data_IF_995791887532
#
_entry.id   IF_995791887532
#
_cell.length_a   1.000
_cell.length_b   1.000
_cell.length_c   1.000
_cell.angle_alpha   90.00
_cell.angle_beta   90.00
_cell.angle_gamma   90.00
#
_symmetry.space_group_name_H-M   'P 1'
#
loop_
_entity.id
_entity.type
_entity.pdbx_description
1 polymer ?
#
# COMPACT_ATOMS: atom_id res chain seq x y z
N UNK A 1 29.61 24.29 -64.30
CA UNK A 1 28.22 24.83 -63.05
C UNK A 1 27.38 23.64 -62.78
N UNK A 2 28.06 22.66 -61.79
CA UNK A 2 27.11 21.47 -61.47
C UNK A 2 26.73 21.86 -60.07
N UNK A 3 25.14 21.51 -60.32
CA UNK A 3 24.12 21.43 -58.92
C UNK A 3 24.57 20.36 -58.30
N UNK A 4 24.55 20.71 -57.04
CA UNK A 4 24.86 19.33 -55.68
C UNK A 4 23.41 18.51 -55.50
N UNK A 5 23.39 17.16 -56.27
CA UNK A 5 22.14 16.25 -56.08
C UNK A 5 22.34 15.93 -54.58
N UNK A 6 21.16 15.91 -53.93
CA UNK A 6 20.81 15.69 -52.21
C UNK A 6 20.83 13.98 -52.33
N UNK A 7 22.05 14.04 -51.32
CA UNK A 7 22.61 12.85 -50.57
C UNK A 7 21.53 12.62 -49.18
N UNK A 8 20.20 12.79 -48.89
CA UNK A 8 19.45 12.82 -48.09
C UNK A 8 18.69 12.14 -47.56
N UNK A 9 18.46 10.51 -47.83
CA UNK A 9 17.51 9.67 -47.77
C UNK A 9 18.02 8.59 -47.13
N UNK A 10 19.46 7.84 -46.59
CA UNK A 10 19.65 7.03 -45.84
C UNK A 10 19.72 7.33 -44.69
N UNK A 11 19.26 8.31 -43.61
CA UNK A 11 19.65 7.82 -41.97
C UNK A 11 18.32 8.12 -41.64
N UNK A 12 17.02 8.30 -42.25
CA UNK A 12 15.59 8.43 -41.69
C UNK A 12 14.97 6.99 -41.39
N UNK A 13 15.78 5.76 -40.99
CA UNK A 13 14.98 4.32 -40.87
C UNK A 13 15.13 3.97 -39.58
N UNK A 14 15.11 4.60 -38.59
CA UNK A 14 15.53 4.38 -37.16
C UNK A 14 14.90 5.85 -36.25
N UNK A 15 14.58 6.56 -36.58
CA UNK A 15 13.77 7.98 -36.10
C UNK A 15 12.25 7.94 -35.28
N UNK A 16 12.12 7.61 -34.27
CA UNK A 16 10.75 7.62 -34.03
C UNK A 16 9.58 9.12 -34.41
N UNK A 17 8.47 8.48 -34.42
CA UNK A 17 7.52 9.93 -34.85
C UNK A 17 7.65 10.83 -33.85
N UNK A 18 7.87 10.64 -32.84
CA UNK A 18 8.17 11.55 -31.31
C UNK A 18 9.41 12.58 -32.02
N UNK A 19 10.49 11.57 -31.95
CA UNK A 19 11.99 12.28 -32.62
C UNK A 19 11.67 13.31 -33.45
N UNK A 20 10.95 12.64 -34.82
CA UNK A 20 10.73 13.81 -35.94
C UNK A 20 10.05 14.84 -35.43
N UNK A 21 8.93 14.62 -34.50
CA UNK A 21 7.71 15.87 -34.25
C UNK A 21 8.34 16.82 -33.34
N UNK A 22 9.85 16.16 -32.27
CA UNK A 22 10.24 17.22 -31.54
C UNK A 22 11.42 17.73 -32.35
N UNK A 23 11.97 17.04 -33.10
CA UNK A 23 12.52 18.50 -34.45
C UNK A 23 12.03 19.39 -35.02
N UNK A 24 10.92 19.25 -35.17
CA UNK A 24 9.98 20.22 -36.04
C UNK A 24 9.79 21.28 -34.80
N UNK A 25 9.53 21.14 -33.87
CA UNK A 25 9.18 22.13 -32.92
C UNK A 25 10.18 23.22 -32.12
N UNK A 26 9.69 24.55 -32.62
CA UNK A 26 10.55 25.52 -31.71
C UNK A 26 11.19 25.42 -30.29
N UNK A 27 11.84 25.67 -29.41
CA UNK A 27 12.13 25.48 -28.18
C UNK A 27 11.08 26.06 -27.49
N UNK A 28 10.51 27.59 -27.60
CA UNK A 28 9.13 27.70 -26.75
C UNK A 28 8.04 26.80 -27.14
N UNK A 29 7.98 26.12 -27.79
CA UNK A 29 6.71 24.84 -28.80
C UNK A 29 7.21 24.05 -27.40
N UNK A 30 7.81 23.62 -27.63
CA UNK A 30 8.69 22.39 -26.64
C UNK A 30 8.57 22.36 -25.33
N UNK A 31 8.84 24.01 -24.80
CA UNK A 31 8.67 24.38 -23.37
C UNK A 31 6.81 24.10 -23.02
N UNK A 32 6.35 24.61 -23.93
CA UNK A 32 4.38 24.65 -23.90
C UNK A 32 4.62 23.44 -23.91
N UNK A 33 4.41 22.11 -24.73
CA UNK A 33 4.32 21.18 -24.83
C UNK A 33 4.33 20.37 -23.51
N UNK A 34 5.74 20.76 -22.87
CA UNK A 34 6.12 19.63 -21.81
C UNK A 34 5.40 20.35 -20.48
N UNK A 35 4.51 21.81 -20.43
CA UNK A 35 4.16 22.71 -19.35
C UNK A 35 2.67 21.91 -19.39
N UNK A 36 2.44 21.55 -20.51
CA UNK A 36 0.95 21.28 -21.06
C UNK A 36 0.70 19.71 -20.46
N UNK A 37 1.89 19.03 -21.43
CA UNK A 37 1.88 17.75 -20.30
C UNK A 37 1.89 17.54 -18.85
N UNK A 38 2.62 18.37 -18.35
CA UNK A 38 2.32 18.46 -16.80
C UNK A 38 1.07 18.84 -15.85
N UNK A 39 0.87 19.98 -17.06
CA UNK A 39 -0.63 20.31 -16.37
C UNK A 39 -2.06 19.12 -16.13
N UNK A 40 -1.62 18.57 -17.62
CA UNK A 40 -2.62 17.30 -17.67
C UNK A 40 -2.28 16.50 -16.47
N UNK A 41 -1.01 15.80 -16.12
CA UNK A 41 -0.95 14.93 -15.45
C UNK A 41 -1.44 15.21 -14.13
N UNK A 42 -1.08 16.54 -13.41
CA UNK A 42 -1.30 16.86 -12.50
C UNK A 42 -3.10 17.08 -12.10
N UNK A 43 -3.61 17.52 -12.99
CA UNK A 43 -5.22 17.50 -13.19
C UNK A 43 -5.91 16.42 -13.57
N UNK A 44 -4.70 14.79 -13.45
CA UNK A 44 -5.54 13.78 -13.39
C UNK A 44 -6.25 13.39 -11.75
N UNK A 45 -7.33 12.77 -12.24
CA UNK A 45 -8.17 12.15 -10.47
C UNK A 45 -6.59 11.06 -10.03
N UNK A 46 -6.21 10.42 -10.96
CA UNK A 46 -5.01 9.78 -10.01
C UNK A 46 -3.33 10.38 -9.61
N UNK A 47 -3.54 11.68 -9.46
CA UNK A 47 -2.47 12.00 -9.13
C UNK A 47 -1.99 12.30 -7.76
N UNK A 48 -3.30 12.93 -6.98
CA UNK A 48 -3.21 12.63 -5.21
C UNK A 48 -2.79 11.15 -4.91
N UNK A 49 -3.78 10.37 -5.73
CA UNK A 49 -3.33 8.67 -5.17
C UNK A 49 -1.92 8.59 -5.26
N UNK A 50 -1.10 8.51 -6.88
CA UNK A 50 0.03 8.32 -6.63
C UNK A 50 1.08 9.08 -6.52
N UNK A 51 0.56 10.16 -5.90
CA UNK A 51 1.39 10.99 -5.11
C UNK A 51 1.40 10.50 -3.86
N UNK A 52 0.37 10.17 -3.30
CA UNK A 52 0.32 9.73 -1.93
C UNK A 52 1.33 8.05 -1.96
N UNK A 53 0.86 7.22 -2.41
CA UNK A 53 1.82 5.95 -2.83
C UNK A 53 3.00 6.06 -3.27
N UNK A 54 3.67 7.21 -3.56
CA UNK A 54 5.35 7.20 -3.76
C UNK A 54 5.83 8.34 -2.53
N UNK A 55 4.91 8.98 -1.83
CA UNK A 55 5.13 8.94 -0.71
C UNK A 55 5.58 8.03 0.91
N UNK A 56 4.66 7.16 0.62
CA UNK A 56 4.61 5.77 1.34
C UNK A 56 5.53 5.51 1.24
N UNK A 57 6.16 5.21 0.37
CA UNK A 57 7.61 4.33 0.07
C UNK A 57 8.68 4.88 1.49
N UNK A 58 9.07 6.59 1.00
CA UNK A 58 10.48 6.47 2.37
C UNK A 58 9.70 6.81 3.51
N UNK A 59 8.01 6.90 3.26
CA UNK A 59 7.78 6.84 5.17
C UNK A 59 8.05 5.11 5.44
N UNK A 60 7.62 4.59 5.23
CA UNK A 60 7.57 3.07 5.43
C UNK A 60 9.32 2.25 5.84
N UNK A 61 10.16 3.24 5.18
CA UNK A 61 11.30 3.30 5.25
C UNK A 61 12.14 3.58 6.60
N UNK A 62 11.87 5.34 6.91
CA UNK A 62 12.01 6.25 7.96
C UNK A 62 11.47 5.26 9.26
N UNK A 63 10.14 4.67 8.68
CA UNK A 63 9.43 3.89 10.70
C UNK A 63 10.71 2.88 10.64
N UNK A 64 10.93 1.74 9.76
CA UNK A 64 11.51 0.93 9.55
C UNK A 64 13.15 0.99 10.15
N UNK A 65 14.08 1.97 9.99
CA UNK A 65 14.98 2.64 10.55
C UNK A 65 15.33 2.76 11.31
N UNK A 66 14.61 4.41 11.57
CA UNK A 66 14.55 5.27 12.90
C UNK A 66 13.28 5.24 13.57
N UNK A 67 12.80 4.00 14.38
CA UNK A 67 11.61 3.90 14.50
C UNK A 67 11.71 4.82 15.51
N UNK A 68 12.64 4.65 17.40
CA UNK A 68 12.05 5.65 18.03
C UNK A 68 12.06 6.79 18.04
N UNK A 69 13.30 7.50 16.68
CA UNK A 69 13.22 9.18 16.42
C UNK A 69 12.65 9.46 15.63
N UNK A 70 11.38 8.80 15.00
CA UNK A 70 10.43 9.39 13.90
C UNK A 70 9.06 9.66 14.33
N UNK A 71 8.79 10.02 15.55
CA UNK A 71 7.53 10.70 15.78
C UNK A 71 6.55 11.46 15.09
N UNK A 72 7.96 12.51 14.17
CA UNK A 72 7.13 13.22 13.37
C UNK A 72 6.73 12.48 12.54
N UNK A 73 6.38 11.57 12.02
CA UNK A 73 6.42 10.52 10.42
C UNK A 73 4.88 10.60 10.31
N UNK A 74 4.04 10.20 11.40
CA UNK A 74 2.81 9.82 11.58
C UNK A 74 2.08 11.57 11.46
N UNK A 75 1.77 11.84 12.01
CA UNK A 75 1.83 13.53 11.80
C UNK A 75 1.51 13.68 10.43
N UNK A 76 3.61 13.85 9.63
CA UNK A 76 3.61 14.21 8.59
C UNK A 76 2.32 12.97 7.15
N UNK A 77 2.56 12.01 7.57
CA UNK A 77 1.74 11.53 6.09
C UNK A 77 0.47 11.40 6.97
N UNK A 78 -0.08 11.86 7.86
CA UNK A 78 -1.19 12.79 8.44
C UNK A 78 -1.77 13.32 7.88
N UNK A 79 -0.63 14.57 7.65
CA UNK A 79 -1.01 15.71 7.13
C UNK A 79 -0.91 15.92 5.37
N UNK A 80 0.13 15.15 4.95
CA UNK A 80 -0.16 14.64 3.47
C UNK A 80 -1.33 13.68 2.67
N UNK A 81 -1.91 12.67 3.22
CA UNK A 81 -3.30 12.30 3.51
C UNK A 81 -3.89 13.22 2.96
N UNK A 82 -4.47 13.93 3.92
CA UNK A 82 -4.93 15.60 3.75
C UNK A 82 -5.11 16.52 2.72
N UNK A 83 -3.91 16.47 2.15
CA UNK A 83 -3.49 17.65 1.57
C UNK A 83 -3.58 16.55 -0.10
N UNK A 84 -3.61 15.40 0.10
CA UNK A 84 -4.11 14.54 -1.25
C UNK A 84 -5.09 14.57 -1.16
N UNK A 85 -5.77 14.17 -0.40
CA UNK A 85 -7.25 14.47 -0.06
C UNK A 85 -8.20 15.86 -0.47
N UNK A 86 -7.63 16.36 -0.40
CA UNK A 86 -8.23 18.01 -0.66
C UNK A 86 -7.80 18.39 -1.94
N UNK A 87 -6.51 18.04 -2.51
CA UNK A 87 -6.33 17.85 -3.94
C UNK A 87 -7.04 17.12 -4.77
N UNK A 88 -7.46 15.64 -4.35
CA UNK A 88 -8.73 15.23 -5.28
C UNK A 88 -10.17 15.46 -5.29
N UNK A 89 -10.33 16.32 -4.24
CA UNK A 89 -11.66 17.17 -3.80
C UNK A 89 -11.79 18.10 -4.60
N UNK A 90 -10.51 19.27 -4.41
CA UNK A 90 -10.23 20.34 -5.46
C UNK A 90 -10.36 19.48 -7.24
N UNK A 91 -9.95 18.90 -7.37
CA UNK A 91 -9.73 18.67 -8.81
C UNK A 91 -11.52 18.00 -9.08
N UNK A 92 -11.66 17.44 -8.50
CA UNK A 92 -13.21 16.82 -8.26
C UNK A 92 -14.48 17.93 -8.98
N UNK A 93 -14.20 18.82 -8.19
CA UNK A 93 -14.59 20.13 -8.04
C UNK A 93 -14.30 21.28 -9.31
N UNK A 94 -12.99 21.26 -9.44
CA UNK A 94 -13.02 21.83 -11.12
C UNK A 94 -13.27 21.07 -12.37
N UNK A 95 -13.32 19.80 -11.79
CA UNK A 95 -14.06 18.44 -13.24
C UNK A 95 -15.24 18.99 -13.29
N UNK A 96 -16.28 19.43 -12.57
CA UNK A 96 -17.52 19.76 -12.42
C UNK A 96 -17.55 21.34 -13.06
N UNK A 97 -16.89 21.87 -12.67
CA UNK A 97 -17.20 23.85 -13.02
C UNK A 97 -16.30 23.76 -14.63
N UNK A 98 -15.38 23.22 -15.07
CA UNK A 98 -14.26 23.00 -15.58
C UNK A 98 -14.55 22.62 -17.10
N UNK A 99 -16.00 22.49 -17.27
CA UNK A 99 -16.18 21.84 -19.04
C UNK A 99 -14.95 22.36 -19.98
N UNK A 100 -14.62 23.03 -20.57
CA UNK A 100 -14.11 23.39 -21.49
C UNK A 100 -12.35 23.01 -21.35
N UNK A 101 -12.03 23.13 -20.49
CA UNK A 101 -11.04 22.79 -19.72
C UNK A 101 -10.41 20.73 -19.94
N UNK A 102 -11.81 20.64 -18.68
CA UNK A 102 -12.04 19.33 -19.40
C UNK A 102 -11.98 18.50 -20.57
N UNK A 103 -12.72 18.96 -21.51
CA UNK A 103 -12.89 18.84 -22.88
C UNK A 103 -11.40 18.74 -23.75
N UNK A 104 -10.61 19.81 -23.63
CA UNK A 104 -8.98 19.96 -24.00
C UNK A 104 -9.26 18.57 -23.35
N UNK A 105 -8.61 18.43 -22.78
CA UNK A 105 -7.77 17.61 -21.72
C UNK A 105 -8.10 16.26 -22.48
N UNK A 106 -9.19 15.50 -22.66
CA UNK A 106 -9.34 14.35 -23.03
C UNK A 106 -9.38 14.55 -24.37
N UNK A 107 -9.54 15.84 -25.32
CA UNK A 107 -8.79 15.84 -26.59
C UNK A 107 -7.07 15.15 -26.86
N UNK A 108 -6.45 15.97 -25.89
CA UNK A 108 -4.89 16.11 -25.79
C UNK A 108 -4.44 14.95 -25.48
N UNK A 109 -5.47 13.96 -24.58
CA UNK A 109 -5.24 12.56 -23.96
C UNK A 109 -5.70 11.36 -25.45
N UNK A 110 -6.45 11.90 -26.24
CA UNK A 110 -7.00 10.69 -27.09
C UNK A 110 -5.86 11.31 -28.54
N UNK A 111 -5.64 12.39 -28.55
CA UNK A 111 -4.40 13.00 -29.47
C UNK A 111 -2.92 12.01 -28.93
N UNK A 112 -2.59 12.01 -27.93
CA UNK A 112 -1.62 11.26 -27.85
C UNK A 112 -1.54 9.57 -27.85
N UNK A 113 -2.52 9.69 -27.67
CA UNK A 113 -2.52 7.42 -27.58
C UNK A 113 -2.96 7.80 -29.22
N UNK A 114 -3.34 8.31 -30.35
CA UNK A 114 -3.27 8.15 -31.75
C UNK A 114 -2.27 8.08 -32.15
N UNK A 115 -1.33 9.36 -31.49
CA UNK A 115 -0.27 9.44 -31.87
C UNK A 115 0.67 8.16 -31.99
N UNK A 116 0.62 7.67 -30.66
CA UNK A 116 1.15 6.62 -30.55
C UNK A 116 1.39 5.11 -31.05
N UNK A 117 -0.30 5.17 -31.04
CA UNK A 117 -0.78 4.16 -31.77
C UNK A 117 0.29 3.78 -33.45
N UNK A 118 0.00 4.86 -33.75
CA UNK A 118 0.84 5.31 -35.09
C UNK A 118 2.17 5.15 -35.27
N UNK A 119 2.78 5.45 -34.30
CA UNK A 119 4.36 5.25 -34.01
C UNK A 119 5.08 3.84 -34.25
N UNK A 120 3.70 3.43 -32.98
CA UNK A 120 3.87 1.66 -32.74
C UNK A 120 3.40 0.75 -34.62
N UNK A 121 2.44 1.91 -35.41
CA UNK A 121 2.66 1.09 -36.97
C UNK A 121 3.34 1.14 -37.58
N UNK A 122 4.32 2.39 -37.19
CA UNK A 122 5.25 2.88 -38.60
C UNK A 122 6.30 2.51 -38.17
N UNK A 123 6.95 2.02 -36.98
CA UNK A 123 7.95 1.11 -36.36
C UNK A 123 8.20 0.00 -36.77
N UNK A 124 6.49 -0.93 -36.87
CA UNK A 124 6.55 -2.64 -37.01
C UNK A 124 5.93 -2.65 -39.03
N UNK A 125 5.76 -1.87 -39.67
CA UNK A 125 5.34 -1.49 -41.01
C UNK A 125 5.55 -0.66 -41.59
N UNK A 126 6.25 0.39 -41.28
CA UNK A 126 6.75 1.79 -42.37
C UNK A 126 7.37 1.16 -42.90
N UNK A 127 8.52 -0.03 -43.29
CA UNK A 127 8.53 -0.48 -44.70
C UNK A 127 7.99 -0.82 -45.62
N UNK A 128 6.81 -1.48 -45.25
CA UNK A 128 5.38 -1.78 -46.50
C UNK A 128 5.11 -0.39 -46.73
N UNK A 129 5.12 0.28 -46.32
CA UNK A 129 4.49 1.57 -46.70
C UNK A 129 5.01 2.31 -47.85
N UNK A 130 3.68 2.58 -48.86
CA UNK A 130 4.26 3.71 -49.85
C UNK A 130 4.98 4.93 -49.44
N UNK A 131 6.16 5.70 -49.65
CA UNK A 131 6.40 6.92 -49.27
C UNK A 131 5.85 8.00 -49.29
N UNK A 132 4.83 7.80 -49.97
CA UNK A 132 3.88 9.10 -49.88
C UNK A 132 3.02 9.25 -49.16
N UNK A 133 2.39 7.97 -48.68
CA UNK A 133 1.57 7.42 -47.47
C UNK A 133 2.55 7.80 -46.22
N UNK A 134 3.45 7.86 -46.22
CA UNK A 134 4.23 7.55 -44.42
C UNK A 134 4.50 9.13 -44.56
N UNK A 135 4.49 10.19 -45.76
CA UNK A 135 4.62 11.38 -45.31
C UNK A 135 3.46 12.04 -45.16
N UNK A 136 2.46 12.22 -45.63
CA UNK A 136 0.84 11.99 -45.28
C UNK A 136 0.51 11.86 -44.14
N UNK A 137 0.72 10.54 -43.06
CA UNK A 137 0.73 10.35 -41.54
C UNK A 137 1.82 11.32 -40.97
N UNK A 138 2.90 11.92 -41.36
CA UNK A 138 3.97 12.26 -40.30
C UNK A 138 3.36 13.88 -40.60
N UNK A 139 2.64 14.11 -41.94
CA UNK A 139 2.16 15.64 -42.21
C UNK A 139 0.69 15.76 -40.79
N UNK A 140 -0.02 14.88 -41.01
CA UNK A 140 -1.20 14.65 -40.08
C UNK A 140 -1.17 14.21 -38.31
N UNK A 141 0.29 13.68 -38.05
CA UNK A 141 0.56 13.72 -36.78
C UNK A 141 0.96 15.12 -36.23
N UNK A 142 1.63 16.13 -37.34
CA UNK A 142 2.62 17.70 -36.99
C UNK A 142 1.66 18.28 -36.82
N UNK A 143 0.13 18.02 -37.88
CA UNK A 143 -1.14 18.97 -37.73
C UNK A 143 -1.61 18.61 -36.19
N UNK A 144 -1.76 17.51 -35.75
CA UNK A 144 -2.15 17.26 -34.31
C UNK A 144 -1.77 17.84 -33.26
N UNK A 145 -0.20 17.49 -33.38
CA UNK A 145 0.72 18.18 -32.66
C UNK A 145 0.65 19.58 -32.42
N UNK A 146 0.64 20.11 -33.38
CA UNK A 146 0.32 21.76 -33.76
C UNK A 146 -1.12 22.64 -33.06
N UNK A 147 -1.94 21.18 -33.17
CA UNK A 147 -3.54 21.55 -32.59
C UNK A 147 -3.20 21.26 -31.22
N UNK A 148 -2.85 20.58 -30.62
CA UNK A 148 -2.15 20.24 -29.34
C UNK A 148 -2.12 21.78 -28.71
N UNK A 149 -1.14 22.02 -28.98
CA UNK A 149 -0.19 23.68 -28.46
C UNK A 149 -1.58 25.06 -28.59
N UNK A 150 -2.25 24.29 -30.18
CA UNK A 150 -3.43 25.72 -29.88
C UNK A 150 -4.03 25.95 -29.39
N UNK A 151 -4.39 24.96 -28.78
CA UNK A 151 -5.17 24.75 -27.35
C UNK A 151 -7.24 25.42 -27.68
N UNK A 152 -7.62 25.60 -29.37
CA UNK A 152 -8.82 24.95 -29.66
C UNK A 152 -9.65 23.47 -30.12
N UNK A 153 -10.47 23.69 -28.95
CA UNK A 153 -10.94 22.27 -29.21
C UNK A 153 -11.56 21.29 -30.01
N UNK A 154 -11.72 22.46 -31.13
CA UNK A 154 -12.45 22.13 -32.44
C UNK A 154 -11.47 21.54 -33.51
N UNK A 155 -10.59 22.46 -33.60
CA UNK A 155 -9.36 21.96 -34.51
C UNK A 155 -8.67 21.03 -33.68
N UNK A 156 -8.73 20.55 -32.49
CA UNK A 156 -7.46 19.34 -32.21
C UNK A 156 -8.60 18.06 -32.68
N UNK A 157 -9.75 18.12 -32.42
CA UNK A 157 -11.02 17.03 -32.31
C UNK A 157 -10.70 17.04 -33.92
N UNK A 158 -10.68 17.98 -34.91
CA UNK A 158 -10.59 17.49 -36.74
C UNK A 158 -9.49 16.70 -36.44
N UNK A 159 -8.12 17.16 -36.04
CA UNK A 159 -7.33 17.07 -36.22
C UNK A 159 -7.17 15.13 -35.92
N UNK A 160 -7.29 15.19 -34.78
CA UNK A 160 -7.78 13.63 -33.97
C UNK A 160 -8.54 12.95 -34.89
N UNK A 161 -9.31 12.96 -35.66
CA UNK A 161 -10.20 12.14 -36.48
C UNK A 161 -9.75 12.20 -37.30
N UNK A 162 -8.96 12.95 -38.04
CA UNK A 162 -8.63 12.70 -39.64
C UNK A 162 -7.00 11.75 -39.42
N UNK A 163 -6.10 11.84 -37.99
CA UNK A 163 -5.05 11.08 -37.47
C UNK A 163 -5.83 9.48 -37.54
N UNK A 164 -6.74 9.36 -36.90
CA UNK A 164 -7.25 8.29 -36.49
C UNK A 164 -7.99 7.56 -37.85
N UNK A 165 -8.78 8.11 -38.52
CA UNK A 165 -9.24 7.42 -40.15
C UNK A 165 -8.21 7.38 -41.01
N UNK A 166 -7.48 7.87 -41.33
CA UNK A 166 -6.09 7.46 -41.26
C UNK A 166 -5.00 6.20 -41.34
N UNK A 167 -5.33 5.92 -39.75
CA UNK A 167 -4.41 4.97 -39.31
C UNK A 167 -5.81 3.40 -39.66
N UNK A 168 -6.63 3.93 -39.25
CA UNK A 168 -8.03 3.10 -39.73
C UNK A 168 -7.43 2.29 -41.02
N UNK A 169 -7.28 3.74 -42.03
CA UNK A 169 -7.34 3.20 -43.46
C UNK A 169 -6.19 1.97 -44.14
N UNK A 170 -5.16 2.18 -42.81
CA UNK A 170 -3.98 1.30 -43.16
C UNK A 170 -4.25 -0.22 -43.41
N UNK A 171 -3.57 -0.79 -44.24
CA UNK A 171 -4.02 -2.26 -45.11
C UNK A 171 -3.50 -2.97 -43.39
N UNK A 172 -4.50 -3.99 -42.81
CA UNK A 172 -3.97 -4.53 -41.66
C UNK A 172 -4.69 -4.02 -40.34
N UNK A 173 -4.93 -2.75 -39.89
CA UNK A 173 -5.35 -2.34 -38.77
C UNK A 173 -6.73 -3.36 -38.83
N UNK A 174 -6.64 -4.20 -37.66
CA UNK A 174 -8.15 -5.32 -37.17
C UNK A 174 -7.70 -4.54 -35.84
N UNK A 175 -8.15 -3.81 -35.52
CA UNK A 175 -8.37 -3.35 -33.75
C UNK A 175 -8.78 -4.45 -33.03
N UNK A 176 -8.47 -5.12 -32.86
CA UNK A 176 -9.54 -6.08 -31.69
C UNK A 176 -9.84 -5.67 -30.37
N UNK A 177 -10.67 -5.02 -29.95
CA UNK A 177 -10.90 -4.11 -29.25
C UNK A 177 -10.87 -5.02 -27.56
N UNK A 178 -11.89 -6.07 -28.08
CA UNK A 178 -12.24 -7.20 -26.96
C UNK A 178 -10.27 -7.52 -26.72
N UNK A 179 -9.57 -7.83 -27.51
CA UNK A 179 -8.30 -8.53 -27.25
C UNK A 179 -7.51 -7.34 -26.78
N UNK A 180 -7.53 -6.24 -27.16
CA UNK A 180 -6.64 -4.62 -26.45
C UNK A 180 -7.11 -4.59 -24.97
N UNK A 181 -8.62 -4.78 -24.36
CA UNK A 181 -9.06 -4.55 -23.22
C UNK A 181 -8.82 -5.66 -22.64
N UNK A 182 -8.31 -7.29 -23.14
CA UNK A 182 -8.24 -8.39 -21.94
C UNK A 182 -7.00 -8.49 -21.67
N UNK A 183 -6.28 -7.47 -22.71
CA UNK A 183 -4.37 -7.50 -22.30
C UNK A 183 -4.35 -6.68 -21.33
N UNK A 184 -4.88 -5.37 -21.41
CA UNK A 184 -5.07 -4.47 -20.34
C UNK A 184 -5.14 -4.50 -18.78
N UNK A 185 -6.79 -5.23 -19.12
CA UNK A 185 -6.79 -5.94 -17.74
C UNK A 185 -5.98 -7.13 -17.39
N UNK A 186 -5.87 -7.77 -17.85
CA UNK A 186 -4.63 -8.85 -17.36
C UNK A 186 -3.38 -8.59 -17.28
N UNK A 187 -2.93 -7.35 -18.02
CA UNK A 187 -1.26 -6.25 -17.25
C UNK A 187 -1.96 -5.98 -16.26
N UNK A 188 -3.24 -5.10 -15.78
CA UNK A 188 -3.58 -4.60 -14.65
C UNK A 188 -3.55 -5.68 -13.33
N UNK A 189 -4.19 -6.61 -13.90
CA UNK A 189 -4.08 -7.46 -12.96
C UNK A 189 -3.15 -8.35 -12.63
N UNK A 190 -2.29 -8.66 -13.01
CA UNK A 190 -0.55 -8.80 -12.90
C UNK A 190 -0.05 -8.29 -11.73
N UNK A 191 0.22 -6.91 -12.62
CA UNK A 191 0.26 -5.84 -11.15
C UNK A 191 0.31 -5.75 -10.42
N UNK A 192 -1.41 -5.67 -9.99
CA UNK A 192 -2.00 -5.67 -8.96
C UNK A 192 -1.45 -7.44 -7.86
N UNK A 193 -1.52 -8.62 -8.44
CA UNK A 193 -0.95 -9.36 -7.49
C UNK A 193 0.36 -9.68 -7.09
N UNK A 194 1.08 -9.10 -8.49
CA UNK A 194 2.89 -8.72 -7.95
C UNK A 194 2.33 -8.33 -6.59
N UNK A 195 2.01 -6.95 -6.55
CA UNK A 195 1.61 -5.97 -5.40
C UNK A 195 1.46 -6.18 -4.20
N UNK A 196 0.64 -7.32 -4.68
CA UNK A 196 -0.63 -7.83 -3.72
C UNK A 196 1.01 -8.56 -2.87
N UNK A 197 1.18 -9.87 -3.75
CA UNK A 197 1.97 -10.73 -3.55
C UNK A 197 3.32 -10.21 -2.88
N UNK A 198 4.23 -9.71 -3.00
CA UNK A 198 5.33 -9.12 -3.00
C UNK A 198 5.76 -7.81 -1.43
N UNK A 199 4.38 -7.64 -1.56
CA UNK A 199 4.99 -5.98 -1.02
C UNK A 199 4.05 -5.76 0.98
N UNK A 200 3.12 -5.62 0.38
CA UNK A 200 2.11 -5.65 1.52
C UNK A 200 0.83 -6.20 1.47
N UNK A 201 0.25 -6.58 2.66
CA UNK A 201 -0.93 -7.40 3.10
C UNK A 201 -1.61 -6.46 3.99
N UNK A 202 -2.95 -6.26 3.34
CA UNK A 202 -3.89 -5.74 4.73
C UNK A 202 -4.31 -6.92 5.57
N UNK A 203 -4.51 -6.77 7.10
CA UNK A 203 -5.23 -7.48 8.12
C UNK A 203 -5.94 -6.64 8.91
N UNK A 204 -7.17 -7.05 9.03
CA UNK A 204 -7.95 -6.83 9.97
C UNK A 204 -7.43 -7.15 11.67
N UNK A 205 -7.42 -6.00 12.29
CA UNK A 205 -7.32 -6.61 13.54
C UNK A 205 -8.61 -7.15 14.03
N UNK A 206 -9.08 -8.49 14.56
CA UNK A 206 -10.17 -8.75 15.46
C UNK A 206 -10.57 -9.04 16.69
N UNK A 207 -9.14 -8.68 17.38
CA UNK A 207 -9.10 -9.21 18.60
C UNK A 207 -8.03 -7.83 19.56
N UNK A 208 -8.56 -8.30 21.01
CA UNK A 208 -7.97 -7.10 22.09
C UNK A 208 -6.74 -7.42 22.52
N UNK A 209 -6.34 -8.53 22.09
CA UNK A 209 -5.12 -8.78 22.46
C UNK A 209 -3.72 -8.05 22.48
N UNK A 210 -3.70 -7.42 21.44
CA UNK A 210 -2.73 -6.25 21.57
C UNK A 210 -2.95 -4.94 22.09
N UNK A 211 -3.68 -4.48 22.37
CA UNK A 211 -4.28 -3.13 22.93
C UNK A 211 -3.21 -3.17 24.47
N UNK A 212 -2.55 -1.97 24.21
CA UNK A 212 -2.70 -0.21 23.67
C UNK A 212 -2.45 -0.39 22.19
N UNK A 213 -1.28 -1.34 21.70
CA UNK A 213 -0.54 -0.97 20.63
C UNK A 213 -1.56 -1.35 19.30
N UNK A 214 -2.59 -2.30 19.24
CA UNK A 214 -3.41 -2.26 17.76
C UNK A 214 -4.84 -2.81 18.89
N UNK A 215 -5.87 -2.18 17.89
CA UNK A 215 -7.44 -1.92 18.60
C UNK A 215 -7.88 -2.48 17.94
N UNK A 216 -8.83 -3.57 18.05
CA UNK A 216 -10.25 -3.86 17.36
C UNK A 216 -10.77 -3.02 16.14
N UNK A 217 -10.59 -3.62 15.26
CA UNK A 217 -11.03 -2.47 14.10
C UNK A 217 -9.50 -2.05 13.43
N UNK A 218 -8.43 -1.94 14.00
CA UNK A 218 -7.60 -1.81 12.96
C UNK A 218 -7.17 -2.38 11.91
N UNK A 219 -7.16 -1.91 10.91
CA UNK A 219 -6.57 -2.04 9.52
C UNK A 219 -4.90 -1.97 9.80
N UNK A 220 -3.93 -3.08 9.21
CA UNK A 220 -2.40 -2.89 9.34
C UNK A 220 -2.15 -2.94 7.89
N UNK A 221 -1.18 -2.85 7.81
CA UNK A 221 0.08 -3.29 6.73
C UNK A 221 0.99 -4.07 6.86
N UNK A 222 1.00 -5.29 6.59
CA UNK A 222 2.30 -6.37 6.76
C UNK A 222 3.29 -6.27 5.79
N UNK A 223 4.50 -6.21 6.27
CA UNK A 223 5.47 -6.05 5.41
C UNK A 223 6.00 -7.72 5.23
N UNK A 224 5.60 -8.53 4.40
CA UNK A 224 5.90 -9.67 4.10
C UNK A 224 7.41 -9.81 3.49
N UNK A 225 7.81 -8.99 2.94
CA UNK A 225 9.04 -8.99 2.51
C UNK A 225 10.31 -8.73 3.38
N UNK A 226 10.04 -8.67 4.53
CA UNK A 226 11.30 -8.43 5.48
C UNK A 226 11.65 -9.56 6.26
N UNK A 227 10.84 -11.18 6.03
CA UNK A 227 11.57 -12.14 6.94
C UNK A 227 11.70 -13.13 5.73
N UNK A 228 11.20 -12.67 3.90
CA UNK A 228 11.38 -13.69 3.11
C UNK A 228 10.24 -13.78 2.50
N UNK A 229 9.97 -13.60 0.56
CA UNK A 229 8.99 -13.81 -0.36
C UNK A 229 8.67 -15.63 -0.37
N UNK A 230 7.28 -15.44 0.48
CA UNK A 230 6.58 -16.50 0.22
C UNK A 230 5.82 -16.63 -1.01
N UNK A 231 6.13 -17.62 -1.72
CA UNK A 231 5.68 -17.96 -3.21
C UNK A 231 4.26 -18.65 -2.86
N UNK A 232 2.85 -17.66 -3.10
CA UNK A 232 1.44 -18.28 -3.00
C UNK A 232 1.58 -19.64 -3.35
N UNK A 233 0.87 -20.51 -2.26
CA UNK A 233 0.42 -22.04 -2.87
C UNK A 233 1.83 -22.56 -2.74
N UNK A 234 3.54 -22.16 -2.56
CA UNK A 234 4.08 -23.57 -2.52
C UNK A 234 4.84 -23.03 -1.24
N UNK A 235 3.97 -22.90 0.07
CA UNK A 235 4.51 -22.69 1.49
C UNK A 235 6.47 -22.74 1.47
N UNK A 236 7.05 -22.47 0.53
CA UNK A 236 8.42 -22.20 0.53
C UNK A 236 8.88 -21.12 0.84
N UNK A 237 9.73 -20.49 1.79
CA UNK A 237 10.32 -19.33 2.14
C UNK A 237 11.89 -19.41 1.10
N UNK A 238 11.70 -18.97 0.08
CA UNK A 238 13.04 -19.03 -0.41
C UNK A 238 14.38 -18.57 0.03
N UNK A 239 14.26 -17.54 0.78
CA UNK A 239 15.22 -16.92 1.47
C UNK A 239 14.72 -15.62 2.40
N UNK A 240 15.32 -15.75 3.71
CA UNK A 240 15.50 -14.61 4.50
C UNK A 240 15.96 -13.35 3.71
N UNK A 241 15.30 -12.31 3.22
CA UNK A 241 15.53 -10.72 2.21
C UNK A 241 16.18 -10.21 2.84
N UNK A 242 16.03 -9.79 4.14
CA UNK A 242 16.34 -8.58 4.84
C UNK A 242 16.91 -8.61 6.19
N UNK A 243 16.34 -9.05 7.27
CA UNK A 243 16.43 -9.68 8.48
C UNK A 243 15.59 -11.55 9.01
N UNK A 244 15.93 -11.54 10.32
CA UNK A 244 15.43 -12.23 10.92
C UNK A 244 14.43 -11.93 11.94
N UNK A 245 13.66 -12.50 12.41
CA UNK A 245 12.73 -11.71 13.24
C UNK A 245 13.70 -11.10 15.05
N UNK A 246 13.48 -9.83 15.65
CA UNK A 246 13.98 -9.48 16.50
C UNK A 246 12.87 -9.12 17.59
N UNK A 247 13.70 -8.79 18.92
CA UNK A 247 12.83 -8.56 20.27
C UNK A 247 11.85 -7.23 19.76
N UNK A 248 10.80 -7.07 20.11
CA UNK A 248 10.02 -5.85 19.82
C UNK A 248 9.19 -5.93 18.65
N UNK A 249 9.82 -6.85 17.36
CA UNK A 249 9.02 -7.13 16.14
C UNK A 249 7.44 -7.38 16.80
N UNK A 250 6.49 -6.51 16.14
CA UNK A 250 5.62 -6.83 16.10
C UNK A 250 4.66 -7.89 14.79
N UNK A 251 4.58 -9.38 15.12
CA UNK A 251 4.77 -10.11 13.80
C UNK A 251 3.12 -11.05 13.76
N UNK A 252 2.85 -10.89 12.38
CA UNK A 252 1.32 -11.60 11.66
C UNK A 252 1.81 -12.85 11.51
N UNK A 253 1.47 -14.02 12.33
CA UNK A 253 1.77 -15.73 11.85
C UNK A 253 0.69 -16.40 12.12
N UNK A 254 0.63 -17.66 11.07
CA UNK A 254 -0.10 -19.00 11.25
C UNK A 254 -0.13 -19.35 12.40
N UNK A 255 -1.05 -19.60 13.72
CA UNK A 255 -1.06 -20.22 14.35
C UNK A 255 -0.46 -22.00 14.41
N UNK A 256 0.94 -21.79 15.33
CA UNK A 256 0.78 -23.01 15.19
C UNK A 256 0.33 -24.27 15.57
N UNK A 257 -0.93 -24.02 16.45
CA UNK A 257 -1.82 -25.33 16.72
C UNK A 257 -2.96 -25.47 16.21
N UNK A 258 -3.26 -23.99 15.21
CA UNK A 258 -4.13 -24.08 14.33
C UNK A 258 -3.77 -23.28 12.72
N UNK A 259 -3.03 -23.76 11.75
CA UNK A 259 -2.49 -23.10 10.68
C UNK A 259 -3.88 -22.19 10.04
N UNK A 260 -5.16 -22.72 9.92
CA UNK A 260 -6.12 -21.68 9.85
C UNK A 260 -6.38 -20.45 9.96
N UNK A 261 -5.93 -20.24 11.35
CA UNK A 261 -6.01 -19.13 12.00
C UNK A 261 -4.76 -18.05 12.32
N UNK A 262 -4.67 -17.04 11.98
CA UNK A 262 -3.90 -16.23 12.23
C UNK A 262 -3.75 -15.03 13.06
N UNK A 263 -2.53 -15.14 13.74
CA UNK A 263 -2.60 -14.27 15.25
C UNK A 263 -1.62 -13.43 15.00
N UNK A 264 -1.86 -12.24 15.70
CA UNK A 264 -0.61 -11.14 15.84
C UNK A 264 0.05 -10.79 17.15
N UNK A 265 1.28 -10.77 17.57
CA UNK A 265 1.73 -11.02 18.33
C UNK A 265 3.38 -10.32 18.49
N UNK A 266 4.04 -9.82 19.91
CA UNK A 266 4.73 -8.89 19.96
C UNK A 266 5.86 -10.45 20.07
N UNK A 267 7.55 -9.74 19.40
CA UNK A 267 8.55 -11.10 19.61
C UNK A 267 9.05 -10.55 21.10
N UNK A 268 9.12 -11.66 21.84
CA UNK A 268 9.93 -11.20 22.96
C UNK A 268 11.20 -12.27 23.30
N UNK A 269 11.22 -13.32 23.01
CA UNK A 269 12.62 -13.99 22.77
C UNK A 269 12.89 -14.42 21.18
N UNK A 270 14.04 -14.51 21.07
CA UNK A 270 14.74 -15.07 19.83
C UNK A 270 15.38 -16.40 20.01
N UNK A 271 16.10 -16.90 18.70
CA UNK A 271 16.62 -18.14 19.15
C UNK A 271 17.81 -18.44 20.12
N UNK A 272 17.99 -19.24 21.12
CA UNK A 272 18.64 -19.46 21.76
C UNK A 272 17.95 -18.57 23.18
N UNK A 273 17.29 -17.68 23.56
CA UNK A 273 16.95 -16.93 24.59
C UNK A 273 16.56 -17.92 25.55
N UNK A 274 16.91 -17.35 26.62
CA UNK A 274 15.90 -18.12 27.99
C UNK A 274 14.75 -17.02 28.45
N UNK A 275 13.59 -17.18 28.33
CA UNK A 275 12.42 -16.03 28.82
C UNK A 275 11.78 -16.52 29.91
N UNK A 276 12.23 -15.55 31.07
CA UNK A 276 10.54 -16.28 32.51
C UNK A 276 10.05 -15.24 32.38
N UNK A 277 8.66 -15.07 33.23
CA UNK A 277 7.82 -14.50 33.78
C UNK A 277 8.16 -14.49 35.61
N UNK A 278 8.15 -13.13 35.97
CA UNK A 278 7.97 -13.01 37.43
C UNK A 278 7.47 -12.44 38.02
N UNK A 279 6.24 -12.28 38.60
CA UNK A 279 5.64 -11.38 38.76
C UNK A 279 5.19 -10.41 37.75
N UNK A 280 4.66 -10.94 36.96
CA UNK A 280 4.71 -9.64 35.94
C UNK A 280 5.41 -9.63 34.98
N UNK A 281 6.55 -9.94 35.16
CA UNK A 281 7.80 -8.82 34.69
C UNK A 281 8.39 -9.88 33.60
N UNK A 282 9.05 -9.34 32.83
CA UNK A 282 9.40 -10.47 31.55
C UNK A 282 11.30 -10.05 32.23
N UNK A 283 11.61 -11.31 32.35
CA UNK A 283 12.97 -11.95 32.35
C UNK A 283 14.03 -12.22 30.87
N UNK A 284 14.73 -11.93 30.13
CA UNK A 284 15.23 -12.42 28.84
C UNK A 284 17.07 -12.60 29.22
N UNK A 285 17.46 -14.26 29.15
CA UNK A 285 18.64 -14.41 29.75
C UNK A 285 19.59 -14.31 31.07
N UNK A 286 18.52 -14.00 32.18
CA UNK A 286 18.04 -13.56 33.63
C UNK A 286 18.15 -12.00 33.71
N UNK A 287 18.26 -11.51 32.91
CA UNK A 287 17.75 -10.12 33.01
C UNK A 287 16.49 -9.33 33.17
N UNK A 288 16.42 -8.51 33.71
CA UNK A 288 15.12 -7.96 33.96
C UNK A 288 14.53 -7.26 32.94
N UNK A 289 13.36 -7.00 32.28
CA UNK A 289 13.11 -5.87 31.28
C UNK A 289 12.22 -5.23 31.95
N UNK A 290 12.71 -3.59 32.62
CA UNK A 290 12.47 -2.85 32.90
C UNK A 290 10.70 -2.40 32.23
N UNK A 291 9.88 -1.55 33.63
CA UNK A 291 9.01 -1.44 33.16
C UNK A 291 8.17 -0.52 34.10
N UNK A 292 7.30 0.76 33.41
CA UNK A 292 6.81 1.85 34.29
C UNK A 292 5.45 2.08 34.21
N UNK A 293 4.81 1.81 35.09
CA UNK A 293 3.90 2.07 35.51
C UNK A 293 3.35 3.42 35.24
N UNK A 294 2.30 3.79 34.23
CA UNK A 294 2.04 5.06 33.58
C UNK A 294 0.31 5.54 33.52
N UNK A 295 -0.61 4.53 34.17
CA UNK A 295 -1.79 4.52 34.89
C UNK A 295 -2.26 3.53 35.34
N UNK A 296 -3.34 3.77 36.17
CA UNK A 296 -3.63 2.10 37.25
C UNK A 296 -5.18 2.61 36.59
N UNK A 297 -5.74 2.91 35.60
CA UNK A 297 -6.83 3.50 35.11
C UNK A 297 -6.84 3.52 34.32
N UNK A 298 -6.58 2.70 33.44
CA UNK A 298 -6.69 2.78 31.65
C UNK A 298 -7.69 2.11 31.09
N UNK A 299 -8.92 2.51 30.53
CA UNK A 299 -10.15 2.26 30.22
C UNK A 299 -9.68 2.01 28.60
N UNK A 300 -9.47 0.76 28.34
CA UNK A 300 -9.75 -0.57 26.93
C UNK A 300 -10.64 -0.97 26.65
N UNK A 301 -11.09 -0.84 25.58
CA UNK A 301 -12.61 -1.33 24.88
C UNK A 301 -12.42 -2.61 24.25
N UNK A 302 -12.91 -3.52 24.56
CA UNK A 302 -13.02 -5.20 24.66
C UNK A 302 -14.28 -5.45 23.72
N UNK A 303 -14.26 -6.50 22.83
CA UNK A 303 -15.47 -6.91 22.90
C UNK A 303 -15.99 -8.16 23.30
N UNK A 304 -17.42 -8.14 23.62
CA UNK A 304 -18.02 -9.35 23.87
C UNK A 304 -18.00 -10.24 23.29
N UNK A 305 -18.35 -11.12 23.41
CA UNK A 305 -18.67 -12.61 22.76
C UNK A 305 -20.38 -12.07 22.40
N UNK A 306 -20.96 -12.34 21.15
CA UNK A 306 -22.31 -11.71 20.81
C UNK A 306 -22.91 -13.11 21.50
N UNK A 307 -24.16 -12.60 23.07
CA UNK A 307 -25.04 -12.93 23.66
C UNK A 307 -25.98 -14.49 22.56
N UNK A 308 -25.83 -15.34 22.56
CA UNK A 308 -26.35 -16.59 21.99
C UNK A 308 -28.00 -16.08 21.41
N UNK A 309 -28.58 -15.19 22.12
CA UNK A 309 -30.14 -15.33 22.75
C UNK A 309 -30.87 -13.96 21.46
N UNK A 310 -30.09 -13.76 20.48
CA UNK A 310 -31.08 -12.87 19.58
C UNK A 310 -29.97 -12.69 17.88
N UNK A 311 -30.66 -13.52 17.05
CA UNK A 311 -29.92 -13.34 15.95
C UNK A 311 -29.65 -12.20 15.36
N UNK A 312 -31.06 -11.63 14.95
CA UNK A 312 -31.53 -10.43 14.81
C UNK A 312 -31.13 -8.86 15.56
N UNK A 313 -31.02 -8.87 16.43
CA UNK A 313 -30.07 -8.07 17.68
C UNK A 313 -28.61 -7.95 17.41
N UNK A 314 -27.96 -9.13 17.08
CA UNK A 314 -26.61 -9.47 16.92
C UNK A 314 -26.09 -8.55 16.04
N UNK A 315 -26.65 -8.38 15.00
CA UNK A 315 -26.38 -7.34 13.77
C UNK A 315 -25.76 -5.96 13.91
N UNK A 316 -26.47 -5.66 15.04
CA UNK A 316 -26.46 -4.24 15.85
C UNK A 316 -25.81 -4.00 17.03
N UNK A 317 -25.68 -4.99 18.12
CA UNK A 317 -24.89 -4.86 19.42
C UNK A 317 -23.76 -5.86 19.39
N UNK A 318 -23.01 -5.45 19.08
CA UNK A 318 -22.11 -5.32 19.49
C UNK A 318 -21.28 -4.82 20.85
N UNK A 319 -21.15 -5.62 22.05
CA UNK A 319 -21.58 -5.27 23.22
C UNK A 319 -19.68 -5.02 23.77
N UNK A 320 -19.55 -3.51 23.48
CA UNK A 320 -18.17 -3.21 24.17
C UNK A 320 -17.91 -2.98 25.27
N UNK A 321 -17.58 -3.41 25.88
CA UNK A 321 -16.78 -3.66 27.78
C UNK A 321 -15.89 -2.77 27.67
N UNK A 322 -15.87 -1.71 28.17
CA UNK A 322 -14.60 -1.26 28.93
C UNK A 322 -14.06 -1.75 30.34
N UNK A 323 -12.82 -1.81 30.48
CA UNK A 323 -11.74 -2.61 31.66
C UNK A 323 -10.74 -1.35 32.08
N UNK A 324 -11.22 -1.49 33.21
CA UNK A 324 -10.04 -0.67 33.69
C UNK A 324 -8.60 -1.22 33.84
N UNK A 325 -7.54 -1.27 33.09
CA UNK A 325 -6.30 -2.16 33.43
C UNK A 325 -5.08 -0.95 33.78
N UNK A 326 -4.12 -1.77 34.10
CA UNK A 326 -2.96 -0.65 34.45
C UNK A 326 -2.08 -0.91 33.19
N UNK A 327 -1.75 0.65 32.91
CA UNK A 327 -1.16 0.72 31.64
C UNK A 327 0.69 0.90 32.04
N UNK A 328 1.24 0.16 31.39
CA UNK A 328 3.26 0.01 31.87
C UNK A 328 3.57 0.78 30.41
N UNK A 329 4.23 1.07 30.17
CA UNK A 329 5.65 1.11 29.38
C UNK A 329 6.63 0.22 29.88
N UNK A 330 6.95 -0.48 28.64
CA UNK A 330 7.82 -1.86 28.62
C UNK A 330 9.17 -1.95 28.00
N UNK A 331 10.57 -1.84 28.32
CA UNK A 331 11.46 -1.83 27.73
C UNK A 331 11.87 -2.97 27.77
N UNK A 332 11.76 -3.43 26.28
CA UNK A 332 11.85 -4.92 25.85
C UNK A 332 13.39 -5.00 25.00
N UNK A 333 14.68 -4.99 25.89
CA UNK A 333 15.73 -5.20 25.21
C UNK A 333 16.26 -3.64 24.26
N UNK A 334 15.63 -2.91 24.77
CA UNK A 334 15.79 -0.75 24.20
C UNK A 334 14.50 -0.77 23.56
N UNK A 335 13.47 -1.74 23.17
CA UNK A 335 12.04 -1.28 22.77
C UNK A 335 11.15 -0.98 23.28
N UNK A 336 10.73 0.27 23.58
CA UNK A 336 9.84 0.65 24.02
C UNK A 336 8.23 0.25 23.77
N UNK A 337 7.24 -0.03 24.17
CA UNK A 337 6.42 -0.11 24.29
C UNK A 337 5.31 -0.24 25.14
N UNK A 338 3.98 0.13 24.57
CA UNK A 338 3.02 0.05 25.85
C UNK A 338 2.59 -1.84 26.08
N UNK A 339 1.92 -2.14 27.38
CA UNK A 339 1.21 -3.19 27.44
C UNK A 339 0.44 -3.02 28.79
N UNK A 340 -0.42 -3.86 29.09
CA UNK A 340 -2.18 -3.75 29.49
C UNK A 340 -1.39 -4.88 30.55
N UNK A 341 -2.30 -5.02 31.82
CA UNK A 341 -2.34 -5.88 33.10
C UNK A 341 -3.60 -5.77 33.92
N UNK A 342 -4.07 -6.50 34.16
CA UNK A 342 -5.50 -6.59 35.25
C UNK A 342 -4.67 -6.42 36.61
N UNK A 343 -5.36 -5.25 37.68
CA UNK A 343 -4.42 -5.07 39.14
C UNK A 343 -4.98 -6.21 39.54
N UNK A 344 -5.85 -7.13 39.14
CA UNK A 344 -6.60 -8.19 40.49
C UNK A 344 -6.93 -9.92 39.92
N UNK A 345 -5.86 -10.44 39.15
CA UNK A 345 -5.78 -11.19 38.22
C UNK A 345 -4.60 -11.46 37.59
N UNK A 346 -3.91 -11.44 38.73
CA UNK A 346 -2.50 -12.00 37.75
C UNK A 346 -2.40 -13.30 37.51
N UNK A 347 -2.66 -13.64 36.02
CA UNK A 347 -2.21 -14.96 35.93
C UNK A 347 -0.81 -15.62 36.40
N UNK A 348 -0.64 -16.42 37.02
CA UNK A 348 0.11 -17.46 37.45
C UNK A 348 1.66 -16.85 37.45
N UNK A 349 2.01 -15.90 38.84
CA UNK A 349 3.51 -15.07 39.17
C UNK A 349 4.47 -16.27 38.21
N UNK A 350 4.81 -16.86 38.11
CA UNK A 350 6.10 -17.76 37.60
C UNK A 350 5.79 -18.33 36.43
N UNK A 351 6.23 -18.16 35.60
CA UNK A 351 6.17 -19.07 34.27
C UNK A 351 7.20 -19.17 33.26
N UNK A 352 8.05 -20.62 33.20
CA UNK A 352 9.46 -20.35 32.69
C UNK A 352 10.38 -20.93 33.32
N UNK A 353 11.24 -21.38 33.05
CA UNK A 353 12.31 -20.94 32.04
C UNK A 353 11.56 -21.76 30.52
N UNK A 354 11.54 -21.01 29.74
CA UNK A 354 11.37 -20.97 28.49
C UNK A 354 12.12 -20.85 27.26
N UNK A 355 13.32 -21.70 26.97
CA UNK A 355 14.51 -21.62 26.03
C UNK A 355 13.62 -21.61 24.71
N UNK A 356 14.01 -20.59 24.09
CA UNK A 356 13.58 -20.30 22.63
C UNK A 356 14.37 -21.62 21.45
N UNK A 357 13.80 -22.35 20.74
CA UNK A 357 14.41 -23.46 20.00
C UNK A 357 15.02 -22.22 18.45
N UNK A 358 15.93 -22.68 18.14
CA UNK A 358 16.53 -22.47 16.76
C UNK A 358 15.27 -22.42 15.93
N UNK A 359 15.22 -21.36 14.73
CA UNK A 359 14.86 -21.06 13.88
C UNK A 359 12.88 -20.80 14.29
N UNK A 360 13.02 -20.33 15.64
CA UNK A 360 11.55 -19.97 16.43
C UNK A 360 11.50 -18.93 17.43
N UNK A 361 10.61 -18.53 17.11
CA UNK A 361 10.32 -16.69 18.47
C UNK A 361 9.28 -17.54 19.36
N UNK A 362 9.52 -16.80 20.81
CA UNK A 362 8.65 -16.77 21.83
C UNK A 362 8.23 -15.42 21.50
N UNK A 363 6.65 -15.31 21.54
CA UNK A 363 5.86 -14.28 21.38
C UNK A 363 5.13 -14.01 22.76
N UNK A 364 4.55 -12.37 22.61
CA UNK A 364 3.82 -12.33 23.91
C UNK A 364 2.43 -11.63 23.50
N UNK A 365 1.13 -11.74 24.00
CA UNK A 365 0.10 -9.95 23.57
C UNK A 365 0.67 -9.14 24.31
N UNK A 366 0.77 -7.62 24.13
CA UNK A 366 0.38 -6.36 24.90
C UNK A 366 -0.30 -6.29 25.86
N UNK A 367 -1.49 -6.92 25.64
CA UNK A 367 -2.99 -7.22 26.53
C UNK A 367 -2.46 -8.48 27.34
N UNK A 368 -1.20 -8.70 28.50
CA UNK A 368 -1.03 -9.78 29.04
C UNK A 368 -1.69 -10.50 29.45
N UNK A 369 -3.16 -9.66 30.00
CA UNK A 369 -4.32 -11.09 30.84
C UNK A 369 -4.82 -11.31 29.86
N UNK A 370 -5.23 -10.76 28.50
CA UNK A 370 -5.96 -11.19 27.46
C UNK A 370 -5.38 -11.93 26.03
N UNK A 371 -4.68 -12.24 26.37
CA UNK A 371 -3.73 -12.63 25.39
C UNK A 371 -3.75 -14.52 25.38
N UNK A 372 -4.02 -14.96 24.30
CA UNK A 372 -2.96 -16.26 24.07
C UNK A 372 -2.58 -16.47 23.08
N UNK A 373 -1.19 -16.75 23.85
CA UNK A 373 -0.04 -16.83 23.30
C UNK A 373 1.12 -17.87 23.56
N UNK A 374 2.84 -17.60 23.29
CA UNK A 374 3.36 -18.44 23.73
C UNK A 374 3.49 -19.17 25.30
N UNK A 375 3.20 -18.41 26.04
CA UNK A 375 2.54 -18.45 27.15
C UNK A 375 1.66 -19.82 27.61
N UNK A 376 0.72 -19.93 26.76
CA UNK A 376 -0.50 -20.73 26.99
C UNK A 376 -0.48 -21.71 25.61
N UNK A 377 -0.03 -21.34 25.02
CA UNK A 377 -0.06 -22.63 24.30
C UNK A 377 -0.74 -22.31 22.69
N UNK A 378 -1.65 -20.91 22.78
CA UNK A 378 -2.15 -20.27 21.93
C UNK A 378 -3.50 -20.97 21.66
N UNK A 379 -3.95 -21.72 22.57
CA UNK A 379 -5.44 -22.37 22.52
C UNK A 379 -5.33 -23.75 21.86
N UNK A 380 -4.17 -24.19 22.48
CA UNK A 380 -3.69 -25.50 22.25
C UNK A 380 -3.49 -26.11 23.62
N UNK A 381 -2.65 -27.30 23.71
CA UNK A 381 -2.70 -28.24 24.35
C UNK A 381 -0.91 -27.80 24.74
N UNK A 382 -0.24 -28.05 23.85
CA UNK A 382 1.46 -27.49 23.73
C UNK A 382 2.04 -26.07 24.72
N UNK A 383 2.44 -26.40 25.70
CA UNK A 383 2.85 -25.10 26.66
C UNK A 383 4.31 -25.26 27.38
N UNK A 384 5.07 -24.40 26.99
CA UNK A 384 4.83 -23.01 26.09
C UNK A 384 4.78 -24.03 24.26
N UNK A 385 4.22 -22.90 24.00
CA UNK A 385 4.43 -23.12 22.17
C UNK A 385 5.25 -21.76 21.79
N UNK A 386 5.86 -22.07 20.90
CA UNK A 386 7.02 -21.28 20.09
C UNK A 386 6.36 -20.95 18.49
N UNK A 387 6.75 -19.95 18.24
CA UNK A 387 6.01 -19.93 16.30
C UNK A 387 7.03 -20.01 15.16
N UNK A 388 7.68 -20.98 14.73
CA UNK A 388 8.52 -21.10 13.94
C UNK A 388 8.46 -20.12 13.25
N UNK A 389 9.86 -19.93 12.32
CA UNK A 389 10.01 -19.09 11.41
C UNK A 389 9.19 -18.73 10.24
N UNK A 390 8.66 -20.89 9.85
CA UNK A 390 8.02 -21.26 8.56
C UNK A 390 6.70 -20.57 8.96
N UNK A 391 5.94 -20.33 9.76
CA UNK A 391 4.53 -19.66 10.35
C UNK A 391 4.15 -17.95 10.62
N UNK A 392 5.63 -17.44 10.49
CA UNK A 392 5.49 -15.97 10.11
C UNK A 392 5.69 -15.31 8.95
N UNK A 393 4.01 -14.82 8.97
CA UNK A 393 4.15 -14.06 7.51
C UNK A 393 4.75 -12.64 7.08
N UNK A 394 4.43 -12.23 8.37
CA UNK A 394 5.33 -10.90 8.40
C UNK A 394 5.44 -9.91 9.07
N UNK A 395 6.05 -8.51 9.12
CA UNK A 395 6.05 -7.76 10.39
C UNK A 395 4.89 -6.40 10.11
N UNK A 396 3.89 -6.54 11.28
CA UNK A 396 3.14 -5.25 11.26
C UNK A 396 3.63 -4.13 11.43
N UNK A 397 3.42 -2.86 10.46
CA UNK A 397 4.08 -1.58 9.98
C UNK A 397 3.23 -0.27 10.57
N UNK A 398 2.70 -0.64 10.31
CA UNK A 398 1.26 0.81 10.16
C UNK A 398 -0.24 0.65 10.35
N UNK A 399 -1.11 1.13 11.15
CA UNK A 399 -2.41 1.07 10.95
C UNK A 399 -2.99 2.09 10.01
N UNK A 400 -3.48 1.65 8.85
CA UNK A 400 -3.47 2.56 7.86
C UNK A 400 -4.94 3.31 7.79
N UNK A 401 -5.86 2.18 8.36
CA UNK A 401 -6.89 2.57 8.68
C UNK A 401 -7.77 2.17 10.04
N UNK A 402 -8.43 2.90 10.62
CA UNK A 402 -9.26 2.38 12.06
C UNK A 402 -10.36 2.50 12.05
N UNK A 403 -11.24 1.58 11.98
CA UNK A 403 -12.94 1.79 12.36
C UNK A 403 -13.10 1.20 13.98
N UNK A 404 -13.85 2.15 14.47
CA UNK A 404 -14.33 1.83 16.01
C UNK A 404 -15.63 1.20 15.94
N UNK A 405 -15.99 1.42 16.58
CA UNK A 405 -17.61 0.52 16.86
C UNK A 405 -18.40 0.94 16.24
N UNK A 406 -19.39 0.04 15.34
CA UNK A 406 -20.20 0.25 14.23
C UNK A 406 -19.97 0.63 12.97
N UNK A 407 -18.57 0.42 12.86
CA UNK A 407 -17.82 0.53 11.37
C UNK A 407 -18.08 2.10 11.02
N UNK A 408 -17.68 2.11 9.47
CA UNK A 408 -17.50 3.29 8.77
C UNK A 408 -18.79 4.42 8.88
N UNK A 409 -20.10 4.10 9.16
CA UNK A 409 -20.97 5.46 9.28
C UNK A 409 -21.38 5.21 10.61
N UNK A 410 -20.92 5.07 11.65
CA UNK A 410 -21.38 4.30 13.09
C UNK A 410 -21.34 5.70 13.80
N UNK A 411 -20.53 6.79 13.13
CA UNK A 411 -20.95 8.38 14.40
C UNK A 411 -21.88 9.36 13.81
N UNK A 412 -22.87 8.79 12.48
CA UNK A 412 -24.14 8.79 12.33
C UNK A 412 -25.39 8.37 13.43
N UNK A 413 -24.87 7.43 14.10
CA UNK A 413 -25.89 6.55 15.03
C UNK A 413 -25.32 6.24 16.23
N UNK A 414 -24.14 7.40 16.96
CA UNK A 414 -23.63 7.32 18.31
C UNK A 414 -22.49 6.23 18.07
N UNK A 415 -21.93 5.74 17.47
CA UNK A 415 -20.78 5.31 17.25
C UNK A 415 -19.80 5.39 16.74
N UNK A 416 -18.42 5.29 17.54
CA UNK A 416 -17.16 5.81 17.59
C UNK A 416 -16.79 5.98 15.76
N UNK A 417 -17.18 5.28 15.04
CA UNK A 417 -16.80 5.36 13.34
C UNK A 417 -15.32 5.45 13.08
N UNK A 418 -15.23 5.98 12.39
CA UNK A 418 -13.53 6.32 11.84
C UNK A 418 -12.40 6.62 13.04
N UNK A 419 -11.73 6.36 13.14
CA UNK A 419 -10.83 6.89 14.50
C UNK A 419 -9.64 7.26 13.47
N UNK A 420 -9.65 8.96 13.26
CA UNK A 420 -8.65 9.45 12.23
C UNK A 420 -7.28 9.30 13.41
N UNK A 421 -7.09 9.35 14.57
CA UNK A 421 -6.20 9.56 15.18
C UNK A 421 -5.13 8.72 15.35
N UNK A 422 -5.35 7.61 14.89
CA UNK A 422 -4.56 6.15 14.36
C UNK A 422 -4.22 5.84 13.25
N UNK A 423 -5.00 6.81 11.82
CA UNK A 423 -4.30 7.15 10.88
C UNK A 423 -2.54 6.73 10.58
N UNK A 424 -1.99 6.10 9.80
CA UNK A 424 -0.16 5.70 9.92
C UNK A 424 -0.07 5.85 11.15
N UNK A 425 -0.43 5.39 11.75
CA UNK A 425 -0.03 4.94 13.58
C UNK A 425 0.82 3.89 13.33
N UNK A 426 2.30 3.81 13.39
CA UNK A 426 3.45 3.09 13.30
C UNK A 426 3.21 2.24 14.44
N UNK A 427 3.11 0.67 14.41
CA UNK A 427 3.06 -0.38 14.87
C UNK A 427 4.89 -0.71 16.00
N UNK A 428 4.66 0.00 17.18
CA UNK A 428 5.94 -0.63 17.88
C UNK A 428 5.56 -1.10 18.72
#
# INVERSE_FOLDING_TARGET
>A
MSAPTASATAGQQGTSLRGLLSARRTEDQQRLGRLLYLRDLLSSLWAPVTALALALIPYLLVVELHPPSASWAAPAMRGLGLLAFLWFVGLLAFRLVARRANHLRRLRHEAREAMAELDGMLRVRGGKLDARARERLVDLAARTDAAMLGGDPEALHKAVGALVDAGASLPGHSRNETADLVVGLGKALLVALLIRTVLVEPFKIPSGSMIPTLEIGDQIFVNKFIYGVRIPYLNVVPFPLVREPQRGDVIVFNNPADTSKDFIKRVVGIPGDVVEIRDDVVFINGREQPRRLLSDDFTAWKEEAPRADGWMLGLFENSWRSEADQLFEENLSGHLHLTLQRPLQPRSNETGPFRVPDRSVFVMGDNRDDSADSRVGFGGHERPAYVPYGNIKGKAMIVWLSLGHGGLFSQLFGGTGIRTDRFFHPVR
#
